data_IF_755999636505
#
_entry.id   IF_755999636505
#
_cell.length_a   1.000
_cell.length_b   1.000
_cell.length_c   1.000
_cell.angle_alpha   90.00
_cell.angle_beta   90.00
_cell.angle_gamma   90.00
#
_symmetry.space_group_name_H-M   'P 1'
#
loop_
_entity.id
_entity.type
_entity.pdbx_description
1 polymer ?
#
# COMPACT_ATOMS: atom_id res chain seq x y z
N UNK A 1 -3.35 -23.06 -3.56
CA UNK A 1 -3.20 -22.34 -1.84
C UNK A 1 -2.68 -21.05 -2.21
N UNK A 2 -0.93 -21.79 -1.54
CA UNK A 2 0.27 -20.83 -1.81
C UNK A 2 0.30 -19.52 -2.92
N UNK A 3 -0.04 -19.97 -4.10
CA UNK A 3 -0.04 -19.15 -4.80
C UNK A 3 -1.06 -17.74 -4.65
N UNK A 4 -2.51 -18.25 -4.48
CA UNK A 4 -3.12 -17.28 -3.94
C UNK A 4 -2.85 -16.27 -2.64
N UNK A 5 -2.10 -16.98 -2.13
CA UNK A 5 -1.96 -16.12 -0.96
C UNK A 5 -0.48 -15.12 -1.31
N UNK A 6 0.28 -15.43 -2.62
CA UNK A 6 1.24 -14.81 -2.84
C UNK A 6 0.56 -13.44 -3.77
N UNK A 7 -0.53 -13.57 -4.49
CA UNK A 7 -1.21 -13.08 -5.28
C UNK A 7 -2.11 -11.82 -4.35
N UNK A 8 -2.50 -12.18 -3.01
CA UNK A 8 -2.73 -11.21 -2.29
C UNK A 8 -2.11 -10.16 -1.44
N UNK A 9 -1.15 -11.32 -1.42
CA UNK A 9 0.05 -10.08 -0.66
C UNK A 9 0.74 -9.22 -2.10
N UNK A 10 0.08 -9.33 -3.00
CA UNK A 10 0.95 -8.56 -4.18
C UNK A 10 0.21 -7.49 -4.07
N UNK A 11 -1.03 -7.48 -4.20
CA UNK A 11 -2.19 -6.80 -4.47
C UNK A 11 -2.22 -5.45 -3.16
N UNK A 12 -2.02 -6.39 -1.61
CA UNK A 12 -2.28 -5.62 -0.55
C UNK A 12 -0.72 -4.65 -0.34
N UNK A 13 0.47 -5.51 -1.05
CA UNK A 13 1.44 -4.37 -1.42
C UNK A 13 0.93 -3.08 -2.58
N UNK A 14 0.53 -2.99 -3.22
CA UNK A 14 0.51 -2.39 -4.06
C UNK A 14 -0.59 -0.84 -3.67
N UNK A 15 -1.50 -1.63 -2.65
CA UNK A 15 -2.84 -0.74 -2.00
C UNK A 15 -1.89 -0.05 -1.03
N UNK A 16 -0.78 -0.58 -0.58
CA UNK A 16 0.18 0.02 0.53
C UNK A 16 1.31 1.51 -0.33
N UNK A 17 1.52 1.41 -1.12
CA UNK A 17 2.11 1.74 -2.12
C UNK A 17 0.65 3.27 -2.43
N UNK A 18 -0.26 3.08 -3.50
CA UNK A 18 -0.81 3.94 -3.47
C UNK A 18 -2.48 3.42 -3.54
N UNK A 19 -3.11 4.59 -3.26
CA UNK A 19 -4.59 3.63 -3.14
C UNK A 19 -5.66 3.86 -4.31
N UNK A 20 -5.13 4.88 -5.19
CA UNK A 20 -6.37 5.37 -6.49
C UNK A 20 -6.38 4.31 -7.56
N UNK A 21 -5.03 4.42 -7.56
CA UNK A 21 -4.44 3.98 -8.97
C UNK A 21 -4.37 2.40 -8.95
N UNK A 22 -3.69 1.77 -7.64
CA UNK A 22 -4.74 0.05 -7.94
C UNK A 22 -5.94 -0.68 -7.89
N UNK A 23 -7.03 0.33 -7.47
CA UNK A 23 -7.87 -0.02 -7.40
C UNK A 23 -8.41 0.49 -8.75
N UNK A 24 -8.38 1.58 -9.43
CA UNK A 24 -8.69 2.22 -10.65
C UNK A 24 -8.43 0.96 -11.52
N UNK A 25 -7.12 0.69 -11.34
CA UNK A 25 -6.90 -0.48 -12.17
C UNK A 25 -7.80 -1.84 -11.92
N UNK A 26 -8.15 -2.14 -10.93
CA UNK A 26 -8.74 -3.60 -10.84
C UNK A 26 -10.12 -2.98 -11.13
N UNK A 27 -10.63 -2.18 -10.93
CA UNK A 27 -11.81 -2.01 -11.37
C UNK A 27 -12.39 -1.14 -12.64
N UNK A 28 -11.49 -1.13 -13.17
CA UNK A 28 -11.37 -1.13 -15.24
C UNK A 28 -11.06 -2.76 -15.17
N UNK A 29 -10.71 -3.17 -15.10
CA UNK A 29 -10.21 -4.90 -15.32
C UNK A 29 -11.43 -5.97 -14.91
N UNK A 30 -12.59 -5.61 -13.85
CA UNK A 30 -13.19 -6.61 -13.39
C UNK A 30 -14.38 -5.95 -12.70
N UNK A 31 -14.34 -4.81 -13.35
CA UNK A 31 -15.93 -3.97 -12.77
C UNK A 31 -17.26 -4.81 -12.76
N UNK A 32 -17.31 -5.42 -12.68
CA UNK A 32 -18.94 -6.44 -12.55
C UNK A 32 -18.90 -7.05 -11.57
N UNK A 33 -17.75 -8.15 -11.71
CA UNK A 33 -17.67 -9.23 -10.68
C UNK A 33 -17.33 -8.44 -9.30
N UNK A 34 -16.50 -7.14 -9.31
CA UNK A 34 -16.14 -6.26 -7.94
C UNK A 34 -17.29 -5.87 -7.22
N UNK A 35 -18.16 -4.90 -8.35
CA UNK A 35 -19.40 -4.12 -7.69
C UNK A 35 -19.86 -5.23 -7.05
N UNK A 36 -20.01 -6.55 -7.86
CA UNK A 36 -21.58 -7.44 -7.02
C UNK A 36 -21.04 -8.33 -5.87
N UNK A 37 -19.66 -8.33 -5.58
CA UNK A 37 -19.35 -8.96 -4.24
C UNK A 37 -18.45 -8.45 -3.27
N UNK A 38 -18.40 -6.49 -3.63
CA UNK A 38 -17.78 -6.03 -2.52
C UNK A 38 -18.71 -5.35 -1.79
N UNK A 39 -18.60 -5.62 -0.46
CA UNK A 39 -20.13 -5.61 1.22
C UNK A 39 -19.69 -4.24 1.42
N UNK A 40 -19.03 -3.43 0.68
CA UNK A 40 -19.18 -1.80 1.30
C UNK A 40 -19.49 -0.79 -0.02
N UNK A 41 -19.36 -1.52 -1.74
CA UNK A 41 -19.77 -0.49 -2.61
C UNK A 41 -20.37 -1.11 -3.78
N UNK A 42 -21.19 -2.04 -3.17
CA UNK A 42 -22.29 -2.58 -4.07
C UNK A 42 -23.59 -1.76 -4.11
N UNK A 43 -23.75 -0.55 -4.12
CA UNK A 43 -24.47 0.13 -3.92
C UNK A 43 -24.75 1.47 -4.99
N UNK A 44 -23.69 1.57 -5.53
CA UNK A 44 -22.84 2.36 -6.22
C UNK A 44 -23.06 1.83 -8.07
N UNK A 45 -22.78 2.51 -9.17
CA UNK A 45 -22.93 1.97 -10.29
C UNK A 45 -21.49 1.82 -10.60
N UNK A 46 -21.08 0.62 -11.17
CA UNK A 46 -19.77 0.84 -11.18
C UNK A 46 -19.09 2.12 -12.42
N UNK A 47 -19.89 2.46 -13.15
CA UNK A 47 -19.40 3.38 -13.87
C UNK A 47 -18.96 4.82 -12.72
N UNK A 48 -19.72 4.91 -11.77
CA UNK A 48 -19.70 6.36 -11.18
C UNK A 48 -18.19 5.66 -10.05
N UNK A 49 -17.68 4.60 -9.48
CA UNK A 49 -16.70 4.13 -9.04
C UNK A 49 -15.84 4.61 -10.04
N UNK A 50 -15.98 4.17 -11.35
CA UNK A 50 -14.46 4.15 -12.19
C UNK A 50 -14.38 5.57 -12.32
N UNK A 51 -15.13 6.89 -12.09
CA UNK A 51 -15.46 8.22 -12.51
C UNK A 51 -14.23 8.60 -11.20
N UNK A 52 -14.94 7.92 -10.25
CA UNK A 52 -14.61 8.74 -8.63
C UNK A 52 -12.95 8.15 -8.58
N UNK A 53 -12.53 6.90 -8.96
CA UNK A 53 -11.36 6.57 -9.02
C UNK A 53 -10.29 6.95 -9.88
N UNK A 54 -10.99 7.76 -11.07
CA UNK A 54 -10.02 8.04 -11.57
C UNK A 54 -10.02 9.53 -12.03
N UNK A 55 -10.80 10.32 -11.08
CA UNK A 55 -10.46 11.56 -10.30
C UNK A 55 -9.60 11.69 -9.07
N UNK A 56 -9.66 10.69 -8.46
CA UNK A 56 -8.74 10.72 -7.18
C UNK A 56 -7.04 9.85 -8.10
N UNK A 57 -6.75 8.82 -9.11
CA UNK A 57 -5.98 8.36 -9.23
C UNK A 57 -5.06 10.14 -10.37
N UNK A 58 -6.07 11.06 -10.50
CA UNK A 58 -5.23 12.19 -11.66
C UNK A 58 -5.29 12.86 -9.99
N UNK A 59 -5.60 12.95 -9.53
CA UNK A 59 -4.98 13.94 -7.94
C UNK A 59 -4.03 13.31 -7.66
N UNK A 60 -3.96 12.26 -7.72
CA UNK A 60 -2.79 11.58 -6.90
C UNK A 60 -1.30 11.34 -7.85
N UNK A 61 -1.64 11.75 -9.00
CA UNK A 61 -0.83 11.65 -10.17
C UNK A 61 -0.12 12.91 -9.60
N UNK A 62 -1.12 13.58 -10.30
CA UNK A 62 -0.50 15.63 -10.24
C UNK A 62 0.04 16.49 -8.66
N UNK A 63 -0.72 15.93 -7.76
CA UNK A 63 -0.99 16.47 -6.40
C UNK A 63 0.62 15.56 -5.95
N UNK A 64 1.24 14.38 -6.62
CA UNK A 64 2.42 13.80 -5.98
C UNK A 64 3.38 14.83 -6.32
N UNK A 65 3.46 15.70 -7.37
CA UNK A 65 4.34 16.99 -8.13
C UNK A 65 4.93 17.83 -7.01
N UNK A 66 4.38 17.95 -6.27
CA UNK A 66 4.62 19.33 -5.20
C UNK A 66 4.74 18.80 -4.26
N UNK A 67 5.10 19.61 -3.02
CA UNK A 67 5.85 18.82 -1.96
C UNK A 67 4.90 18.76 -0.69
N UNK A 68 3.83 20.27 -0.97
CA UNK A 68 2.36 20.10 0.29
C UNK A 68 1.52 18.98 -0.15
N UNK A 69 1.53 18.92 -1.86
CA UNK A 69 0.62 17.84 -2.43
C UNK A 69 1.23 16.56 -1.35
N UNK A 70 2.32 15.92 -2.19
CA UNK A 70 2.67 14.67 -1.31
C UNK A 70 2.33 14.67 0.62
N UNK A 71 2.73 15.45 0.99
CA UNK A 71 2.27 15.65 2.69
C UNK A 71 0.86 15.50 2.82
N UNK A 72 -0.12 15.68 2.33
CA UNK A 72 -1.54 15.57 2.19
C UNK A 72 -2.03 14.16 1.29
N UNK A 73 -1.64 13.70 0.55
CA UNK A 73 -2.04 13.06 -0.19
C UNK A 73 -0.88 11.39 1.42
N UNK A 74 -0.04 11.71 1.49
CA UNK A 74 0.39 10.98 2.06
C UNK A 74 -0.33 10.66 3.48
N UNK A 75 -0.71 11.89 4.45
CA UNK A 75 -1.54 11.14 5.23
C UNK A 75 -2.75 11.17 5.45
N UNK A 76 -3.77 11.46 4.01
CA UNK A 76 -4.50 10.70 3.64
C UNK A 76 -4.66 9.14 3.47
N UNK A 77 -3.62 9.00 2.59
CA UNK A 77 -2.76 7.86 2.37
C UNK A 77 -2.85 6.95 3.62
N UNK A 78 -2.14 7.15 4.31
CA UNK A 78 -1.78 6.67 5.71
C UNK A 78 -3.23 5.84 6.60
N UNK A 79 -3.84 6.79 6.18
CA UNK A 79 -5.27 6.67 7.22
C UNK A 79 -6.35 5.52 6.42
N UNK A 80 -6.45 5.63 4.73
CA UNK A 80 -7.25 4.65 4.38
C UNK A 80 -6.28 3.69 3.15
N UNK A 81 -5.02 3.81 3.66
CA UNK A 81 -4.21 2.26 2.92
C UNK A 81 -5.02 0.81 3.56
N UNK A 82 -5.15 0.95 5.25
CA UNK A 82 -5.66 -0.20 5.67
C UNK A 82 -6.59 -0.25 4.84
N UNK A 83 -7.99 0.22 4.65
CA UNK A 83 -9.43 -0.23 4.09
C UNK A 83 -8.88 -0.07 2.33
N UNK A 84 -7.83 -0.02 1.67
CA UNK A 84 -7.58 0.20 0.62
C UNK A 84 -6.97 -1.56 0.26
N UNK A 85 -6.40 -1.72 1.23
CA UNK A 85 -4.97 -2.57 1.53
C UNK A 85 -6.12 -4.08 1.44
N UNK A 86 -7.51 -4.08 2.01
CA UNK A 86 -8.45 -4.96 2.43
C UNK A 86 -9.52 -5.01 1.77
N UNK A 87 -9.86 -3.93 0.82
CA UNK A 87 -10.31 -4.49 -0.28
C UNK A 87 -9.99 -4.88 -1.59
N UNK A 88 -8.76 -4.82 -1.50
CA UNK A 88 -7.53 -4.76 -2.76
C UNK A 88 -7.60 -6.91 -2.53
N UNK A 89 -7.36 -6.99 -1.29
CA UNK A 89 -7.08 -8.36 -0.74
C UNK A 89 -8.46 -9.32 -1.49
N UNK A 90 -9.43 -9.14 -0.73
CA UNK A 90 -10.21 -9.03 -0.90
C UNK A 90 -10.58 -9.44 -2.03
N UNK A 91 -10.88 -8.60 -2.90
CA UNK A 91 -10.87 -8.64 -4.13
C UNK A 91 -10.56 -9.98 -5.00
N UNK A 92 -9.05 -9.52 -5.01
CA UNK A 92 -8.13 -10.33 -5.57
C UNK A 92 -8.22 -11.77 -5.33
N UNK A 93 -8.37 -12.37 -3.38
CA UNK A 93 -9.01 -13.62 -3.53
C UNK A 93 -9.95 -14.43 -4.01
N UNK A 94 -11.38 -13.38 -4.41
CA UNK A 94 -12.61 -13.36 -4.72
C UNK A 94 -12.13 -13.72 -6.08
N UNK A 95 -11.55 -13.39 -7.18
CA UNK A 95 -11.31 -13.05 -8.45
C UNK A 95 -10.40 -14.18 -8.95
N UNK A 96 -9.55 -15.18 -7.71
CA UNK A 96 -8.62 -15.81 -8.10
C UNK A 96 -9.15 -17.46 -7.41
N UNK A 97 -10.41 -17.16 -6.78
CA UNK A 97 -11.44 -17.78 -5.78
C UNK A 97 -10.46 -18.81 -5.20
N UNK A 98 -10.00 -18.58 -4.14
CA UNK A 98 -9.19 -18.87 -3.21
C UNK A 98 -10.06 -19.30 -2.21
N UNK A 99 -9.73 -20.71 -2.47
CA UNK A 99 -10.25 -21.81 -1.53
C UNK A 99 -10.09 -21.69 0.45
N UNK A 100 -10.27 -20.65 0.84
CA UNK A 100 -9.80 -20.13 2.34
C UNK A 100 -10.73 -19.31 2.82
N UNK A 101 -11.69 -20.28 4.01
CA UNK A 101 -13.10 -19.91 4.20
C UNK A 101 -12.94 -18.75 5.31
N UNK A 102 -11.98 -18.29 5.76
CA UNK A 102 -11.94 -17.33 6.33
C UNK A 102 -11.00 -15.86 5.75
N UNK A 103 -12.39 -15.51 4.76
CA UNK A 103 -11.94 -14.21 4.00
C UNK A 103 -11.64 -13.17 4.51
N UNK A 104 -12.22 -13.01 5.80
CA UNK A 104 -12.32 -11.81 7.17
C UNK A 104 -10.13 -11.43 7.39
N UNK A 105 -9.92 -12.36 7.43
CA UNK A 105 -8.73 -12.95 7.67
C UNK A 105 -7.47 -12.18 6.50
N UNK A 106 -7.90 -12.38 5.56
CA UNK A 106 -7.38 -12.47 4.36
C UNK A 106 -7.35 -10.60 4.03
N UNK A 107 -8.75 -10.56 4.49
CA UNK A 107 -9.43 -8.94 4.54
C UNK A 107 -7.66 -8.10 5.73
N UNK A 108 -8.29 -8.69 6.69
CA UNK A 108 -7.14 -8.12 7.90
C UNK A 108 -5.54 -8.25 7.61
N UNK A 109 -5.15 -9.06 7.19
CA UNK A 109 -3.59 -9.04 6.73
C UNK A 109 -3.47 -8.20 5.69
N UNK A 110 -4.47 -8.29 4.47
CA UNK A 110 -4.24 -7.05 3.41
C UNK A 110 -3.86 -5.82 4.05
N UNK A 111 -4.70 -5.61 4.84
CA UNK A 111 -5.13 -4.23 5.73
C UNK A 111 -3.91 -3.55 6.22
N UNK A 112 -3.24 -5.10 7.18
CA UNK A 112 -2.20 -4.69 8.05
C UNK A 112 -1.14 -4.13 7.06
N UNK A 113 -0.66 -5.06 5.67
CA UNK A 113 0.37 -5.02 5.50
C UNK A 113 0.52 -4.15 4.38
N UNK A 114 -0.75 -3.28 3.73
CA UNK A 114 -0.48 -1.93 3.28
C UNK A 114 -0.12 -0.92 4.31
N UNK A 115 -0.98 -0.85 5.44
CA UNK A 115 -0.85 -0.55 6.68
C UNK A 115 0.74 -0.03 6.67
N UNK A 116 1.32 -0.91 6.94
CA UNK A 116 3.04 -1.23 7.83
C UNK A 116 4.09 -1.01 6.30
N UNK A 117 3.38 -1.07 4.98
CA UNK A 117 4.49 -0.51 3.82
C UNK A 117 3.71 1.12 3.96
N UNK A 118 2.90 1.63 4.50
CA UNK A 118 2.13 2.58 4.04
C UNK A 118 3.09 3.84 5.08
N UNK A 119 2.97 3.48 6.12
CA UNK A 119 3.77 3.72 7.48
C UNK A 119 5.53 3.93 7.12
N UNK A 120 5.86 2.90 6.46
CA UNK A 120 7.47 2.84 6.44
C UNK A 120 7.77 3.68 5.27
N UNK A 121 7.10 3.72 4.34
CA UNK A 121 7.07 5.28 3.19
C UNK A 121 7.05 6.41 3.48
N UNK A 122 5.91 6.73 4.93
CA UNK A 122 5.64 7.97 5.05
C UNK A 122 7.17 8.51 6.16
N UNK A 123 7.38 7.37 6.94
CA UNK A 123 8.52 7.79 7.61
C UNK A 123 10.08 7.92 7.43
N UNK A 124 9.93 7.15 6.01
CA UNK A 124 11.26 7.68 5.35
C UNK A 124 11.07 8.90 4.51
N UNK A 125 10.22 9.57 3.70
CA UNK A 125 9.45 11.00 3.87
C UNK A 125 9.82 11.71 4.96
N UNK A 126 9.09 11.79 5.87
CA UNK A 126 9.90 12.58 7.08
C UNK A 126 11.28 12.69 7.57
N UNK A 127 11.97 11.62 7.20
CA UNK A 127 13.07 11.57 7.68
C UNK A 127 14.44 12.17 6.72
N UNK A 128 14.13 12.07 5.28
CA UNK A 128 14.47 12.34 4.07
C UNK A 128 14.24 14.05 4.43
N UNK A 129 13.31 14.58 4.86
CA UNK A 129 13.42 15.76 4.41
C UNK A 129 12.46 16.03 2.94
N UNK A 130 12.15 15.47 2.52
CA UNK A 130 11.45 15.04 1.07
C UNK A 130 12.28 14.07 -0.13
N UNK A 131 11.27 13.54 -0.40
CA UNK A 131 11.65 12.34 -1.65
C UNK A 131 11.69 12.79 -2.94
N UNK A 132 12.61 12.74 -3.54
CA UNK A 132 12.94 13.29 -4.70
C UNK A 132 11.31 12.77 -5.77
N UNK A 133 11.82 13.76 -6.79
CA UNK A 133 10.31 13.36 -7.70
C UNK A 133 10.34 12.06 -8.01
N UNK A 134 11.80 11.76 -8.54
CA UNK A 134 11.56 9.80 -9.09
C UNK A 134 10.95 8.96 -8.40
N UNK A 135 11.30 9.61 -7.13
CA UNK A 135 10.36 8.34 -6.01
C UNK A 135 9.02 8.11 -6.40
N UNK A 136 8.26 9.02 -6.36
CA UNK A 136 6.79 9.05 -6.77
C UNK A 136 6.83 8.47 -8.17
N UNK A 137 7.53 8.47 -9.60
CA UNK A 137 7.37 7.85 -10.69
C UNK A 137 7.82 6.29 -9.88
N UNK A 138 8.68 5.94 -9.17
CA UNK A 138 9.09 4.26 -8.90
C UNK A 138 8.24 3.57 -8.42
N UNK A 139 7.27 4.63 -7.09
CA UNK A 139 5.95 4.17 -6.52
C UNK A 139 5.29 3.90 -7.66
N UNK A 140 4.64 4.87 -8.20
CA UNK A 140 3.41 4.77 -9.20
C UNK A 140 4.14 3.10 -10.52
N UNK A 141 5.15 3.26 -10.83
CA UNK A 141 5.72 2.01 -11.85
C UNK A 141 5.57 0.53 -10.60
N UNK A 142 6.00 0.46 -9.63
CA UNK A 142 5.84 -0.51 -8.46
C UNK A 142 4.65 -1.18 -8.28
N UNK A 143 3.77 0.09 -7.77
CA UNK A 143 2.19 -0.17 -7.95
C UNK A 143 1.02 -0.55 -8.99
N UNK A 144 1.26 -0.49 -10.31
CA UNK A 144 1.18 -0.88 -11.63
C UNK A 144 1.70 -2.42 -11.28
N UNK A 145 2.69 -2.39 -11.75
CA UNK A 145 3.32 -3.72 -11.75
C UNK A 145 3.26 -4.99 -10.73
N UNK A 146 2.84 -4.32 -9.57
CA UNK A 146 2.59 -5.23 -8.47
C UNK A 146 0.47 -5.85 -8.75
N UNK A 147 0.02 -4.65 -9.09
CA UNK A 147 -1.41 -5.17 -9.68
C UNK A 147 -1.40 -5.91 -10.30
N UNK A 148 -0.74 -6.22 -11.93
CA UNK A 148 -0.59 -6.68 -12.89
C UNK A 148 -0.35 -8.34 -12.52
N UNK A 149 0.76 -8.50 -11.39
CA UNK A 149 1.29 -9.45 -11.26
C UNK A 149 0.51 -10.23 -10.32
N UNK A 150 -0.55 -9.67 -9.46
CA UNK A 150 -1.16 -9.86 -8.80
C UNK A 150 -2.44 -11.35 -8.85
N UNK A 151 -2.34 -10.87 -10.40
CA UNK A 151 -3.22 -11.24 -11.56
C UNK A 151 -2.55 -12.75 -12.52
N UNK A 152 -1.77 -12.22 -13.32
CA UNK A 152 -0.73 -12.28 -14.46
C UNK A 152 0.23 -13.71 -13.75
N UNK A 153 1.05 -13.16 -12.61
CA UNK A 153 2.15 -14.10 -11.99
C UNK A 153 2.48 -13.84 -10.96
N UNK A 154 1.32 -14.40 -9.70
CA UNK A 154 1.41 -13.83 -8.83
C UNK A 154 2.15 -14.11 -7.66
N UNK A 155 3.14 -15.36 -8.11
CA UNK A 155 4.98 -15.59 -7.82
C UNK A 155 5.67 -14.16 -7.34
N UNK A 156 5.64 -13.85 -8.77
CA UNK A 156 6.41 -12.66 -8.75
C UNK A 156 6.13 -11.36 -8.24
N UNK A 157 4.66 -11.81 -8.18
CA UNK A 157 4.20 -9.84 -7.14
C UNK A 157 4.32 -10.32 -6.07
N UNK A 158 4.37 -11.76 -5.32
CA UNK A 158 4.22 -12.18 -3.83
C UNK A 158 6.17 -11.97 -3.43
N UNK A 159 6.80 -11.97 -4.10
CA UNK A 159 8.05 -12.09 -3.78
C UNK A 159 8.15 -10.79 -3.67
N UNK A 160 8.13 -10.36 -4.74
CA UNK A 160 8.18 -8.55 -4.40
C UNK A 160 7.70 -7.61 -3.13
N UNK A 161 6.65 -8.13 -3.01
CA UNK A 161 5.29 -8.10 -1.95
C UNK A 161 6.45 -8.11 -0.77
N UNK A 162 7.15 -9.52 -0.09
CA UNK A 162 7.62 -9.97 0.61
C UNK A 162 9.15 -8.99 0.65
N UNK A 163 9.77 -8.96 -0.13
CA UNK A 163 11.20 -8.10 -0.45
C UNK A 163 10.49 -6.74 0.59
N UNK A 164 9.76 -5.88 0.28
CA UNK A 164 9.32 -4.46 0.47
C UNK A 164 8.77 -4.63 1.98
N UNK A 165 7.82 -5.91 2.18
CA UNK A 165 7.78 -6.11 3.45
C UNK A 165 9.17 -6.40 4.48
N UNK A 166 9.88 -6.89 3.99
CA UNK A 166 11.24 -7.40 4.67
C UNK A 166 12.16 -5.53 4.98
N UNK A 167 12.21 -5.46 3.80
CA UNK A 167 12.49 -3.74 3.50
C UNK A 167 12.39 -2.91 4.67
N UNK A 168 10.89 -2.54 4.83
CA UNK A 168 10.21 -1.89 6.07
C UNK A 168 10.27 -2.23 6.91
N UNK A 169 10.52 -3.68 7.46
CA UNK A 169 10.58 -4.03 8.99
C UNK A 169 12.53 -3.95 8.84
N UNK A 170 13.57 -4.26 8.15
CA UNK A 170 14.51 -3.80 8.34
C UNK A 170 14.72 -2.51 8.49
N UNK A 171 14.22 -1.56 8.07
CA UNK A 171 13.52 -0.29 8.24
C UNK A 171 13.51 0.87 9.51
N UNK A 172 12.53 0.10 9.83
CA UNK A 172 11.75 0.17 11.43
C UNK A 172 12.90 -0.30 12.44
N UNK A 173 13.63 -1.06 12.17
CA UNK A 173 14.43 -1.34 13.56
C UNK A 173 15.77 -0.53 13.07
N UNK A 174 16.37 -0.08 12.23
CA UNK A 174 17.06 1.23 11.71
C UNK A 174 16.81 1.97 12.76
N UNK A 175 15.36 2.32 12.63
CA UNK A 175 14.65 3.69 13.37
C UNK A 175 14.87 3.38 14.70
N UNK A 176 14.23 2.18 15.31
CA UNK A 176 14.47 1.86 16.88
C UNK A 176 16.14 1.91 17.29
N UNK A 177 17.20 1.58 16.83
CA UNK A 177 18.33 1.66 17.29
C UNK A 177 18.56 3.05 17.17
N UNK A 178 18.42 4.18 16.09
CA UNK A 178 19.08 5.42 16.10
C UNK A 178 18.36 6.03 17.18
N UNK A 179 16.64 5.69 17.72
CA UNK A 179 16.11 6.23 18.66
C UNK A 179 16.89 5.84 20.54
N UNK A 180 17.30 5.07 20.19
CA UNK A 180 17.57 4.30 21.45
C UNK A 180 19.35 4.70 21.98
N UNK A 181 20.32 4.91 20.66
CA UNK A 181 21.20 5.49 20.55
C UNK A 181 21.53 6.58 21.32
N UNK A 182 20.28 7.20 20.82
CA UNK A 182 20.14 8.91 21.17
C UNK A 182 19.85 9.09 22.32
N UNK A 183 19.05 8.46 22.79
CA UNK A 183 18.45 8.48 24.41
C UNK A 183 19.65 8.06 25.60
N UNK A 184 20.54 7.31 25.58
CA UNK A 184 21.57 6.80 25.88
C UNK A 184 22.86 7.66 26.25
N UNK A 185 23.07 8.54 24.78
CA UNK A 185 23.82 9.64 25.27
C UNK A 185 23.62 11.26 25.97
N UNK A 186 22.13 11.27 26.43
CA UNK A 186 22.37 12.85 27.38
C UNK A 186 23.40 12.96 28.42
N UNK A 187 23.78 12.20 29.29
CA UNK A 187 24.57 12.25 30.66
C UNK A 187 25.55 11.46 30.95
N UNK A 188 26.77 11.60 29.49
CA UNK A 188 27.79 11.44 29.92
C UNK A 188 28.83 12.55 30.09
N UNK A 189 28.46 13.84 29.11
CA UNK A 189 29.27 14.93 28.71
C UNK A 189 28.94 16.43 29.64
N UNK A 190 28.41 16.35 30.78
CA UNK A 190 28.33 17.18 31.97
C UNK A 190 29.54 17.00 32.94
N UNK A 191 30.28 16.70 33.34
CA UNK A 191 31.65 17.00 34.18
C UNK A 191 32.74 17.76 33.58
N UNK A 192 32.98 19.00 34.01
CA UNK A 192 34.05 19.48 32.96
C UNK A 192 35.22 19.46 34.56
N UNK A 193 35.91 19.23 35.03
CA UNK A 193 36.88 19.19 36.03
C UNK A 193 37.54 20.49 36.44
#
# INVERSE_FOLDING_TARGET
MVIGFLAVLSAAAAAGMRIGLPLLIILLLYSDELVANLPVIGWLPPRVLVAIFTMWAVFELFGSKRLLGQRILQAIALVFSPIAGAVLSLTVAQVIRLEFEPLWLVGLIGALVAFVLKLTLTGWFFRLRGLPLWWSFLEDFLCVVLVLFAFQSPEQGGIIAMILLWLAVRSSTEWKRYYDENRVAPDTEARPD
#
